data_IF_944307042086
#
_entry.id   IF_944307042086
#
_cell.length_a   1.000
_cell.length_b   1.000
_cell.length_c   1.000
_cell.angle_alpha   90.00
_cell.angle_beta   90.00
_cell.angle_gamma   90.00
#
_symmetry.space_group_name_H-M   'P 1'
#
loop_
_entity.id
_entity.type
_entity.pdbx_description
1 polymer ?
#
# COMPACT_ATOMS: atom_id res chain seq x y z
N UNK A 1 -38.58 -18.73 -8.16
CA UNK A 1 -37.22 -18.89 -8.21
C UNK A 1 -36.23 -18.01 -7.79
N UNK A 2 -35.52 -18.65 -6.39
CA UNK A 2 -35.23 -17.60 -5.33
C UNK A 2 -33.77 -17.25 -6.17
N UNK A 3 -33.16 -16.12 -6.26
CA UNK A 3 -32.35 -15.15 -6.59
C UNK A 3 -31.54 -15.60 -5.28
N UNK A 4 -29.99 -16.21 -5.31
CA UNK A 4 -29.25 -16.31 -4.33
C UNK A 4 -28.54 -15.01 -4.49
N UNK A 5 -28.68 -13.72 -3.72
CA UNK A 5 -27.85 -12.77 -3.67
C UNK A 5 -26.62 -13.65 -3.00
N UNK A 6 -25.50 -13.49 -3.58
CA UNK A 6 -24.34 -13.61 -3.19
C UNK A 6 -23.93 -11.96 -2.90
N UNK A 7 -23.81 -11.58 -1.73
CA UNK A 7 -23.24 -10.81 -1.37
C UNK A 7 -21.99 -11.23 -1.21
N UNK A 8 -20.65 -10.56 -1.80
CA UNK A 8 -19.80 -10.52 -1.79
C UNK A 8 -19.53 -9.34 -0.83
N UNK A 9 -19.30 -10.37 0.35
CA UNK A 9 -18.76 -9.77 1.60
C UNK A 9 -17.70 -8.56 1.25
N UNK A 10 -17.52 -7.46 0.58
CA UNK A 10 -16.62 -6.42 0.21
C UNK A 10 -15.75 -6.76 1.60
N UNK A 11 -14.30 -6.77 1.44
CA UNK A 11 -13.15 -6.85 2.38
C UNK A 11 -13.34 -5.72 3.47
N UNK A 12 -13.97 -5.75 4.78
CA UNK A 12 -14.53 -4.64 5.28
C UNK A 12 -13.01 -3.29 5.65
N UNK A 13 -11.77 -3.98 5.30
CA UNK A 13 -10.86 -2.78 5.13
C UNK A 13 -10.44 -2.26 3.74
N UNK A 14 -11.01 -1.38 2.96
CA UNK A 14 -10.36 -0.70 1.88
C UNK A 14 -9.28 -0.03 1.84
N UNK A 15 -8.40 -0.16 0.65
CA UNK A 15 -7.34 0.50 0.64
C UNK A 15 -7.16 1.18 -0.56
N UNK A 16 -6.61 1.92 -0.54
CA UNK A 16 -6.59 3.56 -2.11
C UNK A 16 -5.07 3.74 -1.75
N UNK A 17 -4.93 3.12 -3.23
CA UNK A 17 -3.03 3.93 -2.92
C UNK A 17 -3.19 5.19 -4.00
N UNK A 18 -2.29 6.17 -3.57
CA UNK A 18 -1.65 7.47 -4.55
C UNK A 18 -0.38 8.02 -4.52
N UNK A 19 -0.44 8.40 -5.39
CA UNK A 19 1.07 9.01 -5.88
C UNK A 19 1.01 10.19 -6.59
N UNK A 20 1.58 11.28 -6.87
CA UNK A 20 1.45 12.32 -8.16
C UNK A 20 1.23 11.37 -9.55
N UNK A 21 0.04 11.45 -10.30
CA UNK A 21 0.31 10.77 -11.48
C UNK A 21 1.28 11.24 -12.45
N UNK A 22 1.78 12.84 -12.41
CA UNK A 22 2.91 13.14 -12.62
C UNK A 22 4.17 13.82 -12.13
N UNK A 23 4.92 13.61 -12.14
CA UNK A 23 6.45 14.03 -11.28
C UNK A 23 7.49 13.55 -11.94
N UNK A 24 8.63 15.00 -11.74
CA UNK A 24 9.53 15.13 -12.61
C UNK A 24 11.03 13.76 -11.43
N UNK A 25 11.56 13.59 -12.20
CA UNK A 25 12.64 12.02 -11.85
C UNK A 25 13.15 12.92 -10.66
N UNK A 26 13.54 13.99 -10.33
CA UNK A 26 13.96 14.78 -9.33
C UNK A 26 13.11 15.25 -8.23
N UNK A 27 12.49 15.24 -8.32
CA UNK A 27 11.13 15.34 -7.23
C UNK A 27 10.99 14.16 -6.41
N UNK A 28 10.79 14.47 -5.09
CA UNK A 28 10.25 12.75 -4.26
C UNK A 28 8.74 12.74 -4.46
N UNK A 29 8.72 11.69 -4.23
CA UNK A 29 7.73 10.60 -4.77
C UNK A 29 6.85 10.02 -3.85
N UNK A 30 5.69 10.48 -2.53
CA UNK A 30 5.61 10.11 -1.68
C UNK A 30 4.53 8.97 -2.04
N UNK A 31 4.52 7.88 -1.56
CA UNK A 31 2.88 6.47 -2.39
C UNK A 31 2.18 7.28 -0.26
N UNK A 32 0.60 7.62 -1.08
CA UNK A 32 0.14 7.93 0.13
C UNK A 32 -0.70 6.02 0.06
N UNK A 33 -1.01 6.03 1.37
CA UNK A 33 -1.61 4.69 1.81
C UNK A 33 -2.75 5.09 2.62
N UNK A 34 -4.12 4.97 1.98
CA UNK A 34 -5.53 5.43 2.89
C UNK A 34 -6.00 3.74 3.08
N UNK A 35 -6.13 3.85 4.41
CA UNK A 35 -7.32 2.61 4.66
C UNK A 35 -8.59 3.20 5.46
N UNK A 36 -9.36 2.38 4.91
CA UNK A 36 -10.92 2.72 5.38
C UNK A 36 -11.61 1.36 6.21
N UNK A 37 -12.46 1.15 7.10
CA UNK A 37 -12.59 0.34 7.83
C UNK A 37 -14.42 0.68 7.31
N UNK A 38 -14.71 -0.36 6.12
CA UNK A 38 -16.41 -0.12 6.03
C UNK A 38 -16.91 -1.32 6.83
N UNK A 39 -16.67 -1.59 7.36
CA UNK A 39 -17.39 -2.96 8.36
C UNK A 39 -18.10 -2.16 9.71
N UNK A 40 -18.48 -2.89 10.70
CA UNK A 40 -19.53 -2.14 11.74
C UNK A 40 -19.24 -2.55 12.71
N UNK A 41 -17.36 -2.85 12.91
CA UNK A 41 -16.84 -2.86 14.59
C UNK A 41 -15.61 -2.63 14.22
N UNK A 42 -14.83 -2.21 15.05
CA UNK A 42 -13.64 -1.54 15.39
C UNK A 42 -12.33 -2.75 14.40
N UNK A 43 -11.33 -2.82 13.85
CA UNK A 43 -10.44 -3.14 13.14
C UNK A 43 -9.05 -3.10 14.08
N UNK A 44 -8.79 -3.92 13.93
CA UNK A 44 -7.27 -4.14 14.68
C UNK A 44 -6.36 -4.41 13.50
N UNK A 45 -5.18 -2.97 12.83
CA UNK A 45 -4.56 -3.39 11.79
C UNK A 45 -3.32 -3.48 11.73
N UNK A 46 -2.61 -4.18 11.35
CA UNK A 46 -1.30 -4.39 11.80
C UNK A 46 -0.22 -3.20 10.47
N UNK A 47 0.55 -2.32 10.93
CA UNK A 47 1.08 -1.35 10.57
C UNK A 47 2.21 -1.75 9.30
N UNK A 48 2.81 -3.38 9.65
CA UNK A 48 4.02 -3.93 8.86
C UNK A 48 3.43 -3.95 7.52
N UNK A 49 4.55 -3.61 6.71
CA UNK A 49 4.36 -3.68 5.31
C UNK A 49 3.34 -2.40 4.27
N UNK A 50 3.08 -1.67 4.82
CA UNK A 50 2.36 -0.43 4.93
C UNK A 50 3.21 0.94 5.25
N UNK A 51 2.76 2.08 4.60
CA UNK A 51 3.33 3.22 4.44
C UNK A 51 3.55 3.62 6.13
N UNK A 52 2.39 2.83 6.85
CA UNK A 52 2.53 3.32 8.61
C UNK A 52 3.46 3.30 8.95
N UNK A 53 4.24 2.57 8.86
CA UNK A 53 6.00 1.86 9.34
C UNK A 53 7.20 2.32 8.70
N UNK A 54 6.75 3.26 7.23
CA UNK A 54 7.83 3.50 6.64
C UNK A 54 8.34 3.02 5.58
N UNK A 55 9.82 2.24 5.33
CA UNK A 55 10.22 1.65 4.84
C UNK A 55 11.37 0.51 5.65
N UNK A 56 10.39 -0.29 5.93
CA UNK A 56 11.07 -1.46 6.55
C UNK A 56 10.76 -3.08 5.72
N UNK A 57 10.21 -2.77 4.89
CA UNK A 57 9.63 -3.97 3.97
C UNK A 57 9.77 -3.74 2.91
N UNK A 58 9.69 -4.68 2.03
CA UNK A 58 9.56 -5.13 0.53
C UNK A 58 8.38 -5.38 0.27
N UNK A 59 6.93 -4.55 0.47
CA UNK A 59 5.99 -4.48 0.17
C UNK A 59 5.32 -4.46 -1.51
N UNK A 60 5.94 -3.96 -2.39
CA UNK A 60 5.42 -2.93 -3.42
C UNK A 60 5.88 -3.35 -4.52
N UNK A 61 5.19 -3.79 -5.88
CA UNK A 61 6.07 -4.81 -6.87
C UNK A 61 5.70 -3.28 -7.91
N UNK A 62 6.78 -2.63 -8.17
CA UNK A 62 6.92 -1.53 -8.97
C UNK A 62 7.74 -1.83 -10.62
N UNK A 63 6.73 -2.08 -11.80
CA UNK A 63 7.60 -1.68 -12.89
C UNK A 63 7.78 -0.62 -13.25
N UNK A 64 8.51 -0.40 -14.36
CA UNK A 64 8.87 0.65 -16.00
C UNK A 64 8.80 0.05 -16.93
N UNK A 65 8.01 0.11 -17.80
CA UNK A 65 7.57 -0.10 -18.79
C UNK A 65 7.60 -1.84 -18.58
N UNK A 66 6.70 -2.17 -18.04
CA UNK A 66 6.50 -3.51 -17.84
C UNK A 66 8.40 -4.31 -17.21
N UNK A 67 9.23 -3.36 -17.06
CA UNK A 67 10.98 -3.73 -16.21
C UNK A 67 10.27 -4.04 -14.99
N UNK A 68 10.54 -4.70 -14.01
CA UNK A 68 10.10 -4.79 -12.52
C UNK A 68 11.70 -3.61 -11.88
N UNK A 69 11.85 -3.20 -11.41
CA UNK A 69 12.65 -2.27 -10.59
C UNK A 69 12.75 -3.23 -8.64
N UNK A 70 14.65 -3.30 -8.07
CA UNK A 70 14.52 -3.17 -7.37
C UNK A 70 14.27 -2.84 -6.25
N UNK A 71 13.81 -3.07 -5.18
CA UNK A 71 13.78 -2.52 -3.84
C UNK A 71 15.19 -2.47 -2.96
N UNK A 72 15.86 -1.31 -2.66
CA UNK A 72 17.29 -0.81 -2.27
C UNK A 72 16.82 -0.35 -0.65
N UNK A 73 15.33 -0.42 -0.25
CA UNK A 73 15.28 -0.23 1.24
C UNK A 73 15.77 -0.89 2.66
N UNK A 74 15.46 -1.12 3.79
CA UNK A 74 15.99 -1.97 4.44
C UNK A 74 14.89 -3.07 5.20
N UNK A 75 15.28 -3.79 5.34
CA UNK A 75 14.24 -5.04 5.64
C UNK A 75 14.56 -5.56 6.73
N UNK A 76 13.06 -5.40 7.61
CA UNK A 76 13.04 -5.60 9.30
C UNK A 76 12.93 -7.53 9.32
N UNK A 77 13.97 -7.65 10.77
CA UNK A 77 13.48 -9.03 11.18
C UNK A 77 12.32 -9.19 11.71
N UNK A 78 11.39 -9.93 11.45
CA UNK A 78 10.28 -9.64 12.37
C UNK A 78 10.15 -11.14 12.93
N UNK A 79 9.86 -11.18 14.46
CA UNK A 79 8.83 -12.21 15.28
C UNK A 79 7.36 -11.88 15.09
N UNK A 80 6.72 -12.53 15.94
CA UNK A 80 5.24 -12.58 16.18
C UNK A 80 4.77 -11.02 16.25
N UNK A 81 3.61 -10.34 15.84
CA UNK A 81 3.55 -9.19 16.18
C UNK A 81 3.22 -8.34 17.29
N UNK A 82 3.58 -7.92 18.10
CA UNK A 82 3.33 -7.50 19.56
C UNK A 82 2.19 -5.96 19.35
N UNK A 83 1.76 -5.88 20.60
CA UNK A 83 0.66 -4.80 20.78
C UNK A 83 1.33 -3.23 19.90
N UNK A 84 2.46 -2.97 19.96
CA UNK A 84 2.09 -1.84 19.32
C UNK A 84 2.70 -1.81 17.67
N UNK A 85 2.73 -3.15 17.16
CA UNK A 85 2.42 -2.91 16.05
C UNK A 85 1.01 -3.00 14.93
N UNK A 86 0.47 -2.90 15.93
CA UNK A 86 -1.25 -2.57 15.45
C UNK A 86 -1.62 -1.18 15.75
N UNK A 87 -3.05 -0.70 14.61
CA UNK A 87 -3.55 0.35 15.06
C UNK A 87 -4.91 0.01 15.13
N UNK A 88 -5.73 0.84 16.04
CA UNK A 88 -6.97 0.65 15.72
C UNK A 88 -8.12 1.49 14.61
N UNK A 89 -8.48 0.75 13.67
CA UNK A 89 -9.21 1.78 13.43
C UNK A 89 -11.22 1.05 13.44
N UNK A 90 -11.54 2.57 14.37
CA UNK A 90 -13.07 2.21 14.17
C UNK A 90 -14.19 2.17 12.75
N UNK A 91 -15.72 1.48 13.08
CA UNK A 91 -16.02 1.17 12.11
C UNK A 91 -16.14 2.51 11.19
N UNK A 92 -16.64 2.52 9.78
CA UNK A 92 -16.55 3.75 8.88
C UNK A 92 -15.41 4.89 9.13
N UNK A 93 -14.01 4.63 10.14
CA UNK A 93 -12.95 5.21 10.08
C UNK A 93 -12.02 5.65 9.35
N UNK A 94 -10.99 6.15 8.79
CA UNK A 94 -9.95 6.58 8.16
C UNK A 94 -8.54 6.71 8.58
N UNK A 95 -7.94 5.96 8.29
CA UNK A 95 -6.55 6.63 8.65
C UNK A 95 -5.77 6.61 7.28
N UNK A 96 -4.93 7.86 7.41
CA UNK A 96 -3.77 7.77 6.23
C UNK A 96 -2.17 7.73 6.71
N UNK A 97 -0.81 7.23 5.63
CA UNK A 97 0.00 7.57 5.84
C UNK A 97 0.89 7.66 4.75
N UNK A 98 1.89 8.32 4.50
CA UNK A 98 3.00 8.07 3.41
C UNK A 98 4.33 7.94 3.63
N UNK A 99 4.91 7.28 2.56
CA UNK A 99 6.89 7.04 2.64
C UNK A 99 6.87 7.39 1.30
N UNK A 100 8.04 7.72 0.98
CA UNK A 100 8.73 8.46 -0.42
C UNK A 100 9.52 7.38 -1.00
N UNK A 101 8.89 6.92 -1.86
CA UNK A 101 9.22 5.88 -2.85
C UNK A 101 10.86 6.25 -3.59
N UNK A 102 11.28 7.11 -3.46
CA UNK A 102 12.28 7.79 -3.98
C UNK A 102 12.98 7.01 -3.21
N UNK A 103 13.17 7.18 -1.86
CA UNK A 103 14.29 6.77 -1.07
C UNK A 103 14.57 5.36 -1.01
N UNK A 104 13.40 4.28 -2.00
CA UNK A 104 13.78 2.70 -1.37
C UNK A 104 13.95 1.88 -3.30
N UNK A 105 13.36 2.97 -4.02
CA UNK A 105 13.42 2.64 -5.28
C UNK A 105 13.99 3.70 -6.08
N UNK A 106 14.92 3.15 -7.26
CA UNK A 106 15.61 4.53 -8.69
C UNK A 106 14.83 4.34 -9.52
N UNK A 107 13.93 5.61 -9.04
CA UNK A 107 12.98 6.20 -9.99
C UNK A 107 13.60 7.85 -10.82
N UNK A 108 14.99 7.26 -11.11
CA UNK A 108 15.35 8.66 -12.01
C UNK A 108 15.34 8.50 -13.55
N UNK A 109 14.46 7.62 -14.15
CA UNK A 109 14.18 7.43 -15.19
C UNK A 109 12.76 8.01 -15.65
N UNK A 110 12.49 8.94 -16.70
CA UNK A 110 11.41 8.85 -16.89
C UNK A 110 10.66 7.98 -17.45
N UNK A 111 9.52 8.23 -17.42
CA UNK A 111 8.56 6.37 -18.34
C UNK A 111 7.32 6.47 -17.68
N UNK A 112 6.44 5.46 -18.03
CA UNK A 112 5.28 4.82 -17.12
C UNK A 112 5.51 3.78 -16.09
N UNK A 113 5.39 4.16 -14.96
CA UNK A 113 5.63 3.23 -14.15
C UNK A 113 3.80 2.50 -13.72
N UNK A 114 3.96 1.29 -13.14
CA UNK A 114 2.81 0.25 -12.80
C UNK A 114 3.22 0.07 -11.25
N UNK A 115 2.96 0.34 -10.51
CA UNK A 115 2.42 -0.12 -9.32
C UNK A 115 1.41 -0.72 -8.48
N UNK A 116 1.78 -2.17 -7.79
CA UNK A 116 1.18 -2.62 -7.00
C UNK A 116 1.67 -3.19 -6.16
N UNK A 117 0.42 -3.04 -4.88
CA UNK A 117 0.76 -4.07 -4.07
C UNK A 117 0.66 -5.16 -3.60
N UNK A 118 2.42 -5.79 -3.05
CA UNK A 118 2.15 -7.33 -2.99
C UNK A 118 1.16 -8.16 -1.84
N UNK A 119 0.63 -8.95 -2.27
CA UNK A 119 -0.09 -9.73 -0.88
C UNK A 119 1.14 -10.07 0.11
N UNK A 120 0.93 -9.67 1.39
CA UNK A 120 1.85 -10.02 2.32
C UNK A 120 1.75 -11.96 2.76
N UNK A 121 2.61 -12.28 3.26
CA UNK A 121 2.37 -13.67 3.95
C UNK A 121 1.75 -12.89 5.33
N UNK A 122 1.54 -12.36 5.65
CA UNK A 122 0.82 -12.22 7.15
C UNK A 122 -0.24 -11.04 6.51
N UNK A 123 -1.54 -11.59 7.33
CA UNK A 123 -2.58 -10.90 7.33
C UNK A 123 -2.58 -9.51 7.70
N UNK A 124 -2.61 -8.34 7.13
CA UNK A 124 -3.05 -7.10 7.73
C UNK A 124 -3.94 -6.60 8.87
N UNK A 125 -4.73 -7.46 8.74
CA UNK A 125 -5.58 -7.52 9.81
C UNK A 125 -6.04 -8.84 10.19
N UNK A 126 -6.63 -9.22 10.99
CA UNK A 126 -6.95 -10.53 11.77
C UNK A 126 -7.82 -11.01 10.74
N UNK A 127 -7.50 -11.92 9.83
CA UNK A 127 -8.38 -12.81 8.68
C UNK A 127 -8.35 -11.75 7.90
N UNK A 128 -8.51 -11.05 7.74
CA UNK A 128 -9.11 -9.78 6.29
C UNK A 128 -7.81 -8.89 5.07
N UNK A 129 -7.54 -9.55 4.37
CA UNK A 129 -6.69 -8.81 3.22
C UNK A 129 -7.31 -7.35 2.75
N UNK A 130 -6.20 -5.96 2.67
CA UNK A 130 -7.06 -4.97 2.03
C UNK A 130 -7.20 -4.97 0.85
N UNK A 131 -7.86 -4.87 0.12
CA UNK A 131 -7.80 -4.76 -1.31
C UNK A 131 -7.43 -3.05 -1.63
N UNK A 132 -6.31 -3.35 -1.66
CA UNK A 132 -5.32 -1.96 -2.70
C UNK A 132 -4.80 -2.04 -4.37
N UNK A 133 -6.21 -1.83 -4.57
CA UNK A 133 -5.76 -1.60 -6.19
C UNK A 133 -4.16 -1.28 -6.98
N UNK A 134 -4.01 -1.66 -7.89
CA UNK A 134 -2.96 -1.47 -8.66
C UNK A 134 -3.12 0.34 -9.42
N UNK A 135 -2.20 1.18 -9.58
CA UNK A 135 -1.85 2.16 -9.63
C UNK A 135 -0.71 2.61 -11.27
N UNK A 136 -0.99 3.54 -12.43
CA UNK A 136 0.11 4.02 -12.72
C UNK A 136 0.20 5.37 -12.83
N UNK A 137 1.37 5.71 -12.71
CA UNK A 137 1.42 7.21 -12.77
C UNK A 137 3.16 7.24 -13.96
N UNK A 138 3.19 8.85 -14.40
CA UNK A 138 4.40 9.30 -15.14
C UNK A 138 5.29 9.79 -14.56
N UNK A 139 6.53 9.47 -14.34
CA UNK A 139 8.31 10.58 -14.04
C UNK A 139 8.49 11.06 -15.53
N UNK A 140 8.43 12.22 -15.35
CA UNK A 140 9.03 13.29 -16.51
C UNK A 140 10.53 13.74 -16.47
N UNK A 141 11.44 13.97 -17.77
CA UNK A 141 12.49 14.48 -17.57
C UNK A 141 12.80 15.31 -16.37
N UNK A 142 13.70 15.65 -15.80
CA UNK A 142 14.28 16.82 -15.70
C UNK A 142 14.57 17.70 -16.44
N UNK A 143 14.02 19.28 -15.73
CA UNK A 143 14.08 20.18 -17.11
C UNK A 143 15.70 20.64 -17.24
#
# INVERSE_FOLDING_TARGET
>A
MTLLLTTLALAPLQCELSVKAHSRVNEPLPLVMTLTNKGEGPLEVLSWFTPFEGWFADAIDLTLDNQPLVYKGPLAKRGEPGADDFFILGAGQQSQADADLTQVYDLSRPGLYHLSYRAQPLTLTQGVAPSCPAISFIRLAAP
#
